data_IF_267809389673
#
_entry.id   IF_267809389673
#
_cell.length_a   1.000
_cell.length_b   1.000
_cell.length_c   1.000
_cell.angle_alpha   90.00
_cell.angle_beta   90.00
_cell.angle_gamma   90.00
#
_symmetry.space_group_name_H-M   'P 1'
#
loop_
_entity.id
_entity.type
_entity.pdbx_description
1 polymer ?
#
# COMPACT_ATOMS: atom_id res chain seq x y z
N UNK A 1 25.28 -1.42 -38.22
CA UNK A 1 25.81 -2.12 -37.12
C UNK A 1 25.08 -1.14 -36.03
N UNK A 2 25.45 -0.03 -35.96
CA UNK A 2 25.05 0.61 -34.64
C UNK A 2 23.84 0.99 -34.77
N UNK A 3 22.70 1.30 -35.79
CA UNK A 3 21.05 1.50 -36.14
C UNK A 3 20.63 0.34 -35.51
N UNK A 4 20.88 -0.81 -35.54
CA UNK A 4 20.57 -2.56 -35.09
C UNK A 4 20.75 -2.55 -33.61
N UNK A 5 22.09 -1.91 -32.81
CA UNK A 5 22.42 -2.20 -31.72
C UNK A 5 21.52 -1.21 -31.03
N UNK A 6 20.95 0.45 -31.62
CA UNK A 6 20.19 1.02 -30.99
C UNK A 6 18.63 0.67 -30.78
N UNK A 7 18.38 -0.47 -32.22
CA UNK A 7 17.12 -0.88 -31.90
C UNK A 7 16.86 -2.37 -30.58
N UNK A 8 18.00 -2.73 -30.56
CA UNK A 8 18.08 -3.47 -29.64
C UNK A 8 17.55 -3.45 -28.19
N UNK A 9 18.71 -2.12 -28.05
CA UNK A 9 17.94 -1.19 -26.62
C UNK A 9 16.97 -0.96 -26.46
N UNK A 10 16.24 -0.61 -27.38
CA UNK A 10 14.65 -0.12 -27.13
C UNK A 10 13.57 -1.45 -26.86
N UNK A 11 14.28 -2.70 -26.68
CA UNK A 11 13.32 -3.44 -26.72
C UNK A 11 13.80 -4.20 -25.48
N UNK A 12 14.47 -3.88 -24.78
CA UNK A 12 15.25 -4.33 -23.03
C UNK A 12 13.99 -4.06 -22.05
N UNK A 13 12.86 -3.40 -22.35
CA UNK A 13 13.12 -1.68 -21.67
C UNK A 13 11.87 -1.77 -20.65
N UNK A 14 10.60 -2.78 -20.73
CA UNK A 14 9.54 -3.16 -19.91
C UNK A 14 9.04 -4.65 -19.33
N UNK A 15 9.74 -4.49 -18.73
CA UNK A 15 9.55 -5.27 -17.25
C UNK A 15 8.15 -4.41 -16.40
N UNK A 16 7.56 -5.36 -16.11
CA UNK A 16 6.18 -4.90 -15.40
C UNK A 16 6.74 -4.93 -14.40
N UNK A 17 7.04 -3.12 -13.32
CA UNK A 17 7.67 -3.33 -12.50
C UNK A 17 6.57 -3.90 -11.09
N UNK A 18 6.50 -5.08 -10.87
CA UNK A 18 5.76 -5.25 -9.71
C UNK A 18 6.00 -4.26 -8.67
N UNK A 19 4.93 -4.12 -8.31
CA UNK A 19 5.18 -3.15 -6.97
C UNK A 19 5.13 -3.98 -6.09
N UNK A 20 6.72 -4.05 -5.55
CA UNK A 20 6.67 -4.72 -3.90
C UNK A 20 5.96 -4.41 -3.33
N UNK A 21 5.02 -5.73 -2.64
CA UNK A 21 4.09 -5.16 -1.38
C UNK A 21 4.69 -4.98 -0.67
N UNK A 22 4.45 -3.97 0.60
CA UNK A 22 4.94 -3.34 1.42
C UNK A 22 4.75 -4.15 2.92
N UNK A 23 4.87 -5.13 3.23
CA UNK A 23 5.15 -6.35 4.43
C UNK A 23 5.56 -6.16 5.30
N UNK A 24 5.44 -6.14 6.77
CA UNK A 24 5.69 -5.98 7.99
C UNK A 24 5.27 -7.23 8.97
N UNK A 25 6.28 -8.34 9.24
CA UNK A 25 6.18 -8.99 10.28
C UNK A 25 6.28 -8.61 11.68
N UNK A 26 5.44 -8.75 12.74
CA UNK A 26 5.73 -8.29 13.78
C UNK A 26 4.51 -9.02 15.06
N UNK A 27 5.26 -9.62 15.99
CA UNK A 27 4.97 -10.66 16.73
C UNK A 27 3.89 -11.75 16.44
N UNK A 28 4.08 -12.69 15.77
CA UNK A 28 3.75 -13.91 14.94
C UNK A 28 2.52 -13.16 13.86
N UNK A 29 2.68 -11.82 13.76
CA UNK A 29 1.18 -11.54 12.51
C UNK A 29 2.56 -10.99 11.86
N UNK A 30 1.64 -10.85 10.38
CA UNK A 30 1.94 -10.72 9.04
C UNK A 30 1.03 -9.68 8.30
N UNK A 31 1.28 -8.68 8.08
CA UNK A 31 0.50 -7.41 7.43
C UNK A 31 1.27 -7.08 5.68
N UNK A 32 0.57 -6.98 5.37
CA UNK A 32 1.14 -6.66 3.78
C UNK A 32 0.34 -5.56 3.24
N UNK A 33 0.67 -4.42 2.41
CA UNK A 33 -0.21 -3.65 1.62
C UNK A 33 -0.31 -4.10 -0.19
N UNK A 34 -1.31 -4.62 -0.03
CA UNK A 34 -1.45 -5.16 -1.46
C UNK A 34 -1.99 -4.20 -2.56
N UNK A 35 -2.82 -2.69 -2.41
CA UNK A 35 -2.91 -1.94 -3.50
C UNK A 35 -3.19 -0.55 -2.15
N UNK A 36 -2.38 0.31 -2.60
CA UNK A 36 -2.76 1.41 -1.67
C UNK A 36 -3.08 2.75 -2.98
N UNK A 37 -3.79 3.84 -2.44
CA UNK A 37 -3.95 4.62 -3.39
C UNK A 37 -4.18 6.18 -2.88
N UNK A 38 -3.12 7.46 -2.45
CA UNK A 38 -3.47 8.67 -1.81
C UNK A 38 -5.36 9.29 -2.03
N UNK A 39 -5.80 9.56 -1.08
CA UNK A 39 -6.73 10.36 -1.85
C UNK A 39 -6.51 12.11 -2.07
N UNK A 40 -7.27 12.30 -3.31
CA UNK A 40 -7.09 13.64 -3.88
C UNK A 40 -7.44 14.42 -2.87
N UNK A 41 -9.13 14.54 -2.00
CA UNK A 41 -9.19 15.70 -1.60
C UNK A 41 -8.38 15.51 -0.10
N UNK A 42 -7.87 14.99 0.56
CA UNK A 42 -7.33 14.70 1.69
C UNK A 42 -6.14 14.02 1.76
N UNK A 43 -4.91 14.59 1.61
CA UNK A 43 -3.11 13.83 1.48
C UNK A 43 -3.20 13.14 2.53
N UNK A 44 -3.83 13.21 3.68
CA UNK A 44 -3.43 11.96 4.99
C UNK A 44 -4.44 10.89 4.93
N UNK A 45 -5.32 10.91 3.96
CA UNK A 45 -6.16 9.51 3.68
C UNK A 45 -5.74 8.88 2.97
N UNK A 46 -5.96 7.24 2.90
CA UNK A 46 -5.17 6.16 1.83
C UNK A 46 -6.68 5.73 1.36
N UNK A 47 -6.70 4.95 0.96
CA UNK A 47 -7.76 3.64 0.48
C UNK A 47 -6.90 2.96 -0.10
N UNK A 48 -6.72 1.84 0.84
CA UNK A 48 -5.90 0.77 0.79
C UNK A 48 -6.67 -0.60 1.36
N UNK A 49 -6.04 -1.65 -0.02
CA UNK A 49 -6.11 -3.27 0.15
C UNK A 49 -4.87 -3.83 1.25
N UNK A 50 -5.31 -4.45 2.07
CA UNK A 50 -4.25 -5.34 2.87
C UNK A 50 -4.71 -6.90 3.22
N UNK A 51 -3.61 -7.71 3.21
CA UNK A 51 -3.56 -8.59 3.80
C UNK A 51 -3.12 -9.14 5.42
N UNK A 52 -3.55 -9.73 6.26
CA UNK A 52 -3.23 -9.93 7.26
C UNK A 52 -3.39 -11.39 7.47
N UNK A 53 -1.94 -12.00 8.21
CA UNK A 53 -1.58 -13.68 8.07
C UNK A 53 -2.28 -14.17 6.48
N UNK A 54 -1.67 -13.79 5.27
CA UNK A 54 -2.66 -14.03 4.13
C UNK A 54 -3.87 -13.83 3.75
N UNK A 55 -4.57 -13.43 4.50
CA UNK A 55 -5.94 -13.47 4.20
C UNK A 55 -6.43 -11.32 3.95
N UNK A 56 -6.29 -11.28 2.56
CA UNK A 56 -7.37 -10.20 2.26
C UNK A 56 -8.47 -9.64 2.45
N UNK A 57 -7.99 -8.56 3.26
CA UNK A 57 -9.18 -7.49 3.91
C UNK A 57 -10.01 -6.81 2.56
N UNK A 58 -11.25 -6.11 2.55
CA UNK A 58 -11.63 -5.69 2.04
C UNK A 58 -11.38 -3.78 1.72
N UNK A 59 -10.94 -3.05 0.71
CA UNK A 59 -10.92 -1.57 0.11
C UNK A 59 -11.50 -1.21 1.70
N UNK A 60 -10.47 -0.21 2.43
CA UNK A 60 -10.78 -0.02 3.88
C UNK A 60 -9.85 1.85 3.29
N UNK A 61 -10.33 2.91 4.40
CA UNK A 61 -9.76 4.24 4.09
C UNK A 61 -8.99 3.92 5.29
N UNK A 62 -7.76 4.56 5.36
CA UNK A 62 -6.69 4.83 6.77
C UNK A 62 -7.07 6.19 6.62
N UNK A 63 -7.44 6.92 8.18
CA UNK A 63 -7.15 8.20 8.07
C UNK A 63 -4.98 8.40 9.14
N UNK A 64 -4.88 9.01 8.39
CA UNK A 64 -3.25 9.16 9.44
C UNK A 64 -3.13 9.98 10.20
N UNK A 65 -3.86 11.69 9.87
CA UNK A 65 -3.94 12.04 10.69
C UNK A 65 -4.28 12.08 12.38
N UNK A 66 -5.84 11.72 12.44
CA UNK A 66 -6.67 11.02 13.07
C UNK A 66 -6.42 9.60 13.89
N UNK A 67 -6.10 8.79 12.96
CA UNK A 67 -5.34 7.51 13.38
C UNK A 67 -6.32 6.58 13.60
N UNK A 68 -7.30 6.63 12.75
CA UNK A 68 -8.59 5.80 12.60
C UNK A 68 -9.04 5.06 10.91
N UNK A 69 -9.79 3.61 11.06
CA UNK A 69 -9.80 3.72 10.00
C UNK A 69 -11.70 3.33 10.09
N UNK A 70 -11.60 3.17 8.93
CA UNK A 70 -13.15 2.93 7.97
C UNK A 70 -13.20 1.72 7.15
N UNK A 71 -14.02 0.91 7.92
CA UNK A 71 -14.12 -0.55 6.92
C UNK A 71 -15.66 -0.04 5.93
N UNK A 72 -15.53 -1.21 5.62
CA UNK A 72 -16.55 -1.22 3.82
C UNK A 72 -17.47 -1.08 4.27
N UNK A 73 -18.28 -1.81 5.34
CA UNK A 73 -19.47 -1.07 6.69
C UNK A 73 -19.77 -0.04 6.84
N UNK A 74 -18.83 0.97 6.88
CA UNK A 74 -18.80 2.38 7.00
C UNK A 74 -18.48 2.22 8.99
N UNK A 75 -18.26 1.42 9.30
CA UNK A 75 -17.79 1.17 10.77
C UNK A 75 -16.33 1.86 10.80
N UNK A 76 -16.09 2.70 11.63
CA UNK A 76 -14.93 3.49 12.07
C UNK A 76 -14.30 2.71 13.30
N UNK A 77 -13.13 2.74 13.33
CA UNK A 77 -12.25 2.15 13.86
C UNK A 77 -10.79 2.66 14.47
N UNK A 78 -10.45 2.83 15.57
CA UNK A 78 -8.97 3.14 15.86
C UNK A 78 -8.28 2.57 15.39
N UNK A 79 -6.99 3.19 15.39
CA UNK A 79 -5.66 2.20 14.66
C UNK A 79 -5.43 0.87 15.65
N UNK A 80 -4.99 -0.06 15.93
CA UNK A 80 -4.55 -1.01 16.80
C UNK A 80 -3.44 -0.59 16.67
N UNK A 81 -2.45 -0.72 17.84
CA UNK A 81 -1.04 -0.60 17.76
C UNK A 81 -0.52 -2.00 16.93
N UNK A 82 0.95 -1.42 16.18
CA UNK A 82 1.28 -2.37 15.08
C UNK A 82 0.25 -2.92 13.90
N UNK A 83 -0.53 -2.35 13.70
CA UNK A 83 -1.58 -2.63 13.18
C UNK A 83 -1.28 -2.35 11.44
N UNK A 84 -2.46 -2.41 10.27
CA UNK A 84 -2.25 -1.90 9.09
C UNK A 84 -2.17 -0.63 8.97
N UNK A 85 -3.05 0.35 9.66
CA UNK A 85 -2.91 1.95 9.58
C UNK A 85 -1.15 2.55 10.38
N UNK A 86 -0.90 2.24 11.44
CA UNK A 86 0.46 2.58 11.19
C UNK A 86 1.28 2.24 10.77
N UNK A 87 1.23 0.64 10.11
CA UNK A 87 2.07 0.28 8.78
C UNK A 87 2.05 1.43 7.48
N UNK A 88 0.72 1.69 7.17
CA UNK A 88 0.75 2.81 6.15
C UNK A 88 1.39 4.23 5.97
N UNK A 89 0.93 4.58 7.71
CA UNK A 89 0.92 6.24 7.61
C UNK A 89 2.66 5.98 8.12
N UNK A 90 3.16 5.10 8.68
CA UNK A 90 4.64 4.79 8.71
C UNK A 90 5.34 4.87 7.67
N UNK A 91 5.00 4.37 6.56
CA UNK A 91 5.89 4.48 5.15
C UNK A 91 5.29 5.50 4.27
N UNK A 92 4.44 5.73 4.22
CA UNK A 92 3.00 6.92 3.38
C UNK A 92 2.99 7.94 3.65
N UNK A 93 2.38 8.16 5.12
CA UNK A 93 2.14 9.51 5.89
C UNK A 93 3.38 10.47 6.16
N UNK A 94 4.29 10.22 5.33
CA UNK A 94 5.54 11.54 5.11
C UNK A 94 5.48 11.63 4.00
N UNK A 95 5.23 13.23 4.02
CA UNK A 95 5.11 14.57 3.12
C UNK A 95 5.92 14.32 1.99
#
# INVERSE_FOLDING_TARGET
MVLLFLLILLFIGDRPAQAASVCRKSRGDTICILNIKRSAKYHWQYLATVSINGVERPMEIYNCRDRFRIQNDSKVQSFKPNGAGELICSFFGKR
#
